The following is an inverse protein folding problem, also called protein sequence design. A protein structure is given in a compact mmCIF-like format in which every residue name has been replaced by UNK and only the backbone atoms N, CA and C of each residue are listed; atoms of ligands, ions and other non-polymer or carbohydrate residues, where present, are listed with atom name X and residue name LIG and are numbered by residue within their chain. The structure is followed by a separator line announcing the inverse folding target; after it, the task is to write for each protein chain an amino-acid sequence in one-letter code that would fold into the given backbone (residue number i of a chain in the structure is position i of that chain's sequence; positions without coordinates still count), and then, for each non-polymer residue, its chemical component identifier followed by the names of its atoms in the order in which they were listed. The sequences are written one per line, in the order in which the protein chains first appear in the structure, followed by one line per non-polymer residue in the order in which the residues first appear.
data_IF_701196527818
#
_entry.id   IF_701196527818
#
_cell.length_a   1.000
_cell.length_b   1.000
_cell.length_c   1.000
_cell.angle_alpha   90.00
_cell.angle_beta   90.00
_cell.angle_gamma   90.00
#
_symmetry.space_group_name_H-M   'P 1'
#
loop_
_entity.id
_entity.type
_entity.pdbx_description
1 polymer ?
#
# COMPACT_ATOMS: atom_id res chain seq x y z
N UNK A 1 26.78 -23.61 -24.74
CA UNK A 1 26.27 -23.79 -23.44
C UNK A 1 25.38 -22.13 -23.02
N UNK A 2 24.34 -21.99 -23.31
CA UNK A 2 23.74 -20.49 -23.75
C UNK A 2 23.38 -20.37 -22.46
N UNK A 3 23.82 -19.37 -21.58
CA UNK A 3 23.29 -18.86 -20.51
C UNK A 3 22.24 -17.43 -20.38
N UNK A 4 20.89 -18.26 -20.31
CA UNK A 4 19.83 -17.01 -20.83
C UNK A 4 19.36 -16.75 -19.46
N UNK A 5 20.47 -15.23 -19.49
CA UNK A 5 20.16 -14.22 -18.35
C UNK A 5 18.64 -14.07 -18.36
N UNK A 6 17.94 -14.65 -17.19
CA UNK A 6 16.42 -13.48 -16.81
C UNK A 6 16.44 -12.88 -16.25
N UNK A 7 16.13 -11.71 -17.11
CA UNK A 7 16.22 -10.23 -16.61
C UNK A 7 14.86 -9.97 -16.67
N UNK A 8 13.99 -10.64 -16.39
CA UNK A 8 12.45 -10.01 -16.67
C UNK A 8 12.31 -9.10 -15.91
N UNK A 9 12.89 -7.91 -16.05
CA UNK A 9 12.49 -6.80 -15.99
C UNK A 9 11.04 -6.35 -15.90
N UNK A 10 9.83 -6.81 -15.48
CA UNK A 10 8.60 -6.91 -15.50
C UNK A 10 8.55 -5.24 -14.67
N UNK A 11 8.64 -4.14 -15.37
CA UNK A 11 8.43 -2.84 -15.72
C UNK A 11 6.76 -2.93 -15.47
N UNK A 12 5.80 -3.19 -14.47
CA UNK A 12 4.64 -2.65 -14.35
C UNK A 12 4.23 -1.45 -14.15
N UNK A 13 4.30 -0.69 -15.65
CA UNK A 13 3.61 0.51 -16.07
C UNK A 13 1.86 0.92 -15.66
N UNK A 14 2.06 1.78 -14.54
CA UNK A 14 0.80 2.05 -14.37
C UNK A 14 0.29 2.81 -15.54
N UNK A 15 -0.62 2.40 -16.19
CA UNK A 15 -1.59 3.46 -16.86
C UNK A 15 -2.72 3.83 -16.21
N UNK A 16 -2.51 4.70 -14.89
CA UNK A 16 -3.91 5.56 -14.72
C UNK A 16 -4.12 6.13 -15.53
N UNK A 17 -4.67 5.46 -17.05
CA UNK A 17 -5.51 6.53 -18.32
C UNK A 17 -6.86 6.22 -17.52
N UNK A 18 -7.96 6.18 -16.90
CA UNK A 18 -9.46 6.69 -17.56
C UNK A 18 -9.50 7.77 -17.86
N UNK A 19 -9.98 8.03 -18.52
CA UNK A 19 -10.65 9.27 -19.70
C UNK A 19 -10.95 10.30 -18.37
N UNK A 20 -10.26 11.89 -18.54
CA UNK A 20 -11.02 12.95 -17.89
C UNK A 20 -12.57 13.01 -17.90
N UNK A 21 -12.31 12.96 -16.12
CA UNK A 21 -14.06 12.77 -15.38
C UNK A 21 -14.57 14.06 -16.22
N UNK A 22 -13.91 14.82 -16.94
CA UNK A 22 -14.77 16.24 -17.22
C UNK A 22 -14.99 16.20 -18.43
N UNK A 23 -14.94 15.38 -19.27
CA UNK A 23 -14.73 14.83 -20.70
C UNK A 23 -16.44 14.03 -21.11
N UNK A 24 -17.12 14.90 -20.45
CA UNK A 24 -18.48 14.55 -21.54
C UNK A 24 -19.61 13.86 -20.60
N UNK A 25 -19.94 13.27 -19.61
CA UNK A 25 -21.05 13.02 -19.05
C UNK A 25 -21.67 13.26 -17.46
N UNK A 26 -22.01 14.03 -16.88
CA UNK A 26 -22.72 14.67 -15.96
C UNK A 26 -23.25 12.77 -15.11
N UNK A 27 -22.80 11.84 -15.49
CA UNK A 27 -23.09 10.67 -15.11
C UNK A 27 -22.86 10.38 -13.97
N UNK A 28 -23.78 10.60 -12.61
CA UNK A 28 -23.86 10.46 -11.49
C UNK A 28 -23.55 9.27 -10.62
N UNK A 29 -21.46 9.36 -10.96
CA UNK A 29 -21.33 8.49 -9.98
C UNK A 29 -19.94 9.80 -9.64
N UNK A 30 -19.93 10.92 -9.60
CA UNK A 30 -19.05 12.06 -9.35
C UNK A 30 -19.52 12.00 -7.94
N UNK A 31 -18.32 10.87 -6.44
CA UNK A 31 -18.58 10.10 -5.61
C UNK A 31 -18.10 8.92 -5.30
N UNK A 32 -18.52 7.75 -6.55
CA UNK A 32 -18.31 7.11 -5.45
C UNK A 32 -17.09 5.92 -5.64
N UNK A 33 -17.03 6.04 -4.41
CA UNK A 33 -15.06 5.72 -4.16
C UNK A 33 -15.33 4.44 -4.69
N UNK A 34 -14.15 4.55 -5.96
CA UNK A 34 -13.78 3.20 -6.31
C UNK A 34 -12.57 2.18 -6.10
N UNK A 35 -12.70 0.65 -6.03
CA UNK A 35 -11.40 0.15 -5.63
C UNK A 35 -10.20 0.38 -6.46
N UNK A 36 -10.64 0.89 -7.65
CA UNK A 36 -9.58 1.47 -8.95
C UNK A 36 -8.20 1.88 -8.64
N UNK A 37 -8.56 2.67 -7.37
CA UNK A 37 -7.89 4.24 -7.28
C UNK A 37 -7.08 3.74 -6.14
N UNK A 38 -7.23 2.23 -5.23
CA UNK A 38 -6.50 2.23 -3.96
C UNK A 38 -5.25 1.49 -4.45
N UNK A 39 -4.20 1.59 -3.71
CA UNK A 39 -2.85 0.59 -3.80
C UNK A 39 -2.39 -0.24 -2.44
N UNK A 40 -2.04 -1.37 -2.34
CA UNK A 40 -1.98 -1.94 -1.51
C UNK A 40 -0.04 -1.87 -1.29
N UNK A 41 0.68 -0.80 -0.71
CA UNK A 41 1.97 -0.96 -0.10
C UNK A 41 2.70 -1.72 0.72
N UNK A 42 2.93 -2.55 0.66
CA UNK A 42 4.13 -3.12 1.69
C UNK A 42 5.05 -2.51 2.08
N UNK A 43 5.55 -2.64 3.30
CA UNK A 43 6.97 -2.35 4.04
C UNK A 43 7.72 -3.51 4.64
N UNK A 44 8.43 -3.79 3.84
CA UNK A 44 9.52 -4.97 4.33
C UNK A 44 10.03 -4.43 6.12
N UNK A 45 9.62 -4.16 6.98
CA UNK A 45 10.48 -4.01 7.83
C UNK A 45 11.85 -4.20 8.20
N UNK A 46 12.69 -5.68 8.24
CA UNK A 46 13.78 -6.09 8.24
C UNK A 46 14.99 -5.58 7.35
N UNK A 47 14.40 -5.50 5.98
CA UNK A 47 14.63 -5.20 4.48
C UNK A 47 14.45 -3.62 4.36
N UNK A 48 14.22 -3.11 5.25
CA UNK A 48 13.64 -1.79 4.82
C UNK A 48 13.50 -1.14 3.46
N UNK A 49 12.23 -1.80 3.14
CA UNK A 49 12.29 -1.86 1.81
C UNK A 49 10.30 -1.95 1.74
N UNK A 50 10.09 -0.61 0.62
CA UNK A 50 8.72 -0.59 0.04
C UNK A 50 8.09 -0.85 -1.26
N UNK A 51 7.19 -2.11 -1.07
CA UNK A 51 6.83 -2.23 -2.37
C UNK A 51 5.04 -2.59 -2.77
N UNK A 52 4.87 -2.31 -4.06
CA UNK A 52 3.44 -2.36 -4.40
C UNK A 52 3.07 -4.38 -4.90
N UNK A 53 2.37 -4.59 -3.61
CA UNK A 53 1.90 -5.91 -4.27
C UNK A 53 0.02 -6.22 -4.46
N UNK A 54 -0.44 -6.18 -5.64
CA UNK A 54 -1.87 -5.77 -5.90
C UNK A 54 -2.34 -6.85 -5.52
N UNK A 55 -2.04 -8.13 -5.19
CA UNK A 55 -2.56 -9.55 -4.63
C UNK A 55 -3.15 -9.25 -3.24
N UNK A 56 -2.11 -8.46 -2.37
CA UNK A 56 -2.96 -7.84 -1.16
C UNK A 56 -4.34 -7.41 -1.11
N UNK A 57 -4.93 -6.86 -2.38
CA UNK A 57 -6.40 -6.79 -2.24
C UNK A 57 -7.35 -7.73 -2.22
N UNK A 58 -6.98 -8.68 -1.91
CA UNK A 58 -7.42 -9.91 -2.00
C UNK A 58 -6.65 -11.06 -0.73
N UNK A 59 -5.90 -10.25 -0.02
CA UNK A 59 -5.23 -11.33 0.72
C UNK A 59 -4.04 -12.03 0.26
N UNK A 60 -3.89 -12.12 -1.20
CA UNK A 60 -2.95 -12.94 -1.88
C UNK A 60 -1.40 -12.16 -2.43
N UNK A 61 -0.79 -11.41 -1.30
CA UNK A 61 0.27 -10.87 -1.79
C UNK A 61 1.28 -12.12 -1.55
N UNK A 62 2.48 -11.65 -2.19
CA UNK A 62 4.01 -12.86 -1.67
C UNK A 62 3.92 -12.84 -0.46
N UNK A 63 3.84 -11.78 0.48
CA UNK A 63 3.96 -11.92 1.98
C UNK A 63 2.65 -12.84 2.69
N UNK A 64 1.84 -12.34 1.90
CA UNK A 64 0.72 -13.43 2.45
C UNK A 64 -0.09 -14.85 2.27
N UNK A 65 0.65 -15.31 1.18
CA UNK A 65 0.19 -16.86 0.68
C UNK A 65 0.98 -17.60 1.44
N UNK A 66 0.35 -18.97 1.35
CA UNK A 66 1.41 -20.04 1.98
C UNK A 66 0.86 -19.89 3.97
N UNK A 67 0.05 -19.35 4.01
CA UNK A 67 -0.07 -19.06 5.64
C UNK A 67 -1.29 -19.41 6.21
N UNK A 68 -1.37 -19.73 7.34
CA UNK A 68 -2.83 -19.71 7.85
C UNK A 68 -2.62 -18.33 9.16
N UNK A 69 -3.93 -17.26 8.95
CA UNK A 69 -4.22 -16.50 9.52
C UNK A 69 -4.36 -16.94 11.04
N UNK A 70 -3.91 -16.39 12.04
CA UNK A 70 -4.48 -17.09 13.31
C UNK A 70 -4.24 -15.61 14.53
N UNK A 71 -4.99 -15.50 14.97
CA UNK A 71 -5.41 -13.30 16.12
C UNK A 71 -4.17 -13.61 16.87
N UNK A 72 -3.54 -15.19 17.37
CA UNK A 72 -1.98 -14.67 18.42
C UNK A 72 -0.96 -14.82 18.13
N UNK A 73 -0.81 -13.47 18.42
CA UNK A 73 0.60 -12.93 17.56
C UNK A 73 2.06 -13.62 17.97
N UNK A 74 1.74 -14.39 19.23
CA UNK A 74 2.98 -14.81 20.00
C UNK A 74 3.43 -16.05 19.28
N UNK A 75 2.12 -16.99 19.13
CA UNK A 75 2.55 -18.20 18.09
C UNK A 75 2.73 -18.26 16.65
N UNK A 76 3.18 -16.69 16.36
CA UNK A 76 3.63 -16.50 14.95
C UNK A 76 4.93 -16.42 15.06
N UNK A 77 5.78 -15.41 16.48
CA UNK A 77 7.20 -14.87 16.62
C UNK A 77 8.01 -16.00 16.86
N UNK A 78 9.14 -15.67 16.80
CA UNK A 78 10.59 -16.22 16.01
C UNK A 78 11.26 -16.01 15.36
N UNK A 79 12.63 -16.70 15.09
CA UNK A 79 13.71 -16.02 14.66
C UNK A 79 13.40 -15.60 13.25
N UNK A 80 12.70 -16.00 12.13
CA UNK A 80 12.49 -16.34 11.00
C UNK A 80 11.29 -16.01 10.54
N UNK A 81 10.33 -15.12 11.55
CA UNK A 81 9.23 -14.30 11.67
C UNK A 81 9.54 -12.84 11.14
N UNK A 82 8.99 -12.01 10.11
CA UNK A 82 9.18 -11.24 8.96
C UNK A 82 7.94 -10.16 9.40
N UNK A 83 8.33 -9.33 10.21
CA UNK A 83 7.54 -7.95 9.97
C UNK A 83 7.13 -7.26 8.74
N UNK A 84 5.78 -7.10 8.67
CA UNK A 84 5.52 -5.84 7.84
C UNK A 84 4.37 -4.98 7.98
N UNK A 85 4.56 -3.91 7.66
CA UNK A 85 2.92 -3.01 7.19
C UNK A 85 2.25 -2.85 6.15
N UNK A 86 1.32 -3.00 5.90
CA UNK A 86 0.36 -2.59 4.88
C UNK A 86 -0.20 -1.46 4.95
N UNK A 87 0.06 -0.77 4.19
CA UNK A 87 0.03 0.96 3.81
C UNK A 87 -1.06 0.99 2.62
N UNK A 88 -2.29 1.44 2.96
CA UNK A 88 -3.27 1.48 2.27
C UNK A 88 -3.29 3.11 1.36
N UNK A 89 -3.25 3.05 0.21
CA UNK A 89 -2.61 4.55 -0.53
C UNK A 89 -3.52 4.33 -1.98
N UNK A 90 -4.57 5.61 -1.15
CA UNK A 90 -5.58 5.67 -1.88
C UNK A 90 -5.10 7.52 -2.92
N UNK A 91 -5.26 7.18 -4.41
CA UNK A 91 -4.88 8.35 -5.37
C UNK A 91 -5.99 8.82 -6.11
N UNK A 92 -6.23 9.97 -5.90
CA UNK A 92 -7.36 10.65 -6.71
C UNK A 92 -6.62 11.84 -7.86
N UNK A 93 -7.41 12.75 -8.74
CA UNK A 93 -7.07 13.58 -9.20
C UNK A 93 -7.82 14.82 -8.94
N UNK A 94 -7.22 16.08 -8.90
CA UNK A 94 -7.33 17.45 -8.90
C UNK A 94 -7.51 18.26 -10.29
N UNK A 95 -7.74 19.46 -10.10
CA UNK A 95 -7.22 20.43 -11.32
C UNK A 95 -5.94 20.50 -11.55
N UNK A 96 -4.86 20.14 -10.02
CA UNK A 96 -3.70 20.49 -10.68
C UNK A 96 -2.48 19.21 -11.24
N UNK A 97 -4.07 18.28 -10.98
CA UNK A 97 -3.40 16.68 -11.47
C UNK A 97 -3.52 15.76 -10.60
N UNK A 98 -3.16 14.28 -10.61
CA UNK A 98 -3.38 12.89 -9.83
C UNK A 98 -2.51 13.42 -8.45
N UNK A 99 -2.67 13.05 -7.20
CA UNK A 99 -2.04 13.23 -6.05
C UNK A 99 -2.46 12.15 -5.16
N UNK A 100 -2.10 11.82 -3.94
CA UNK A 100 -2.08 11.03 -2.87
C UNK A 100 -3.41 11.42 -1.71
N UNK A 101 -4.25 10.49 -1.75
CA UNK A 101 -5.60 11.22 -0.97
C UNK A 101 -5.62 10.79 0.32
N UNK A 102 -5.66 9.66 0.26
CA UNK A 102 -5.59 8.74 1.67
C UNK A 102 -4.19 7.74 1.80
N UNK A 103 -3.94 7.45 3.08
CA UNK A 103 -2.73 6.97 3.57
C UNK A 103 -3.28 6.33 4.69
N UNK A 104 -3.00 5.09 4.76
CA UNK A 104 -3.29 4.54 5.95
C UNK A 104 -2.46 3.16 6.41
N UNK A 105 -2.22 2.48 7.00
CA UNK A 105 -1.07 1.63 7.73
C UNK A 105 -1.56 0.16 8.48
N UNK A 106 -1.51 -0.74 8.19
CA UNK A 106 -2.11 -1.65 9.59
C UNK A 106 -0.66 -3.04 9.03
N UNK A 107 -0.85 -3.22 10.81
CA UNK A 107 0.71 -4.08 10.74
C UNK A 107 0.19 -5.83 10.31
N UNK A 108 1.15 -6.83 10.08
CA UNK A 108 1.00 -7.81 9.68
C UNK A 108 2.78 -8.44 10.30
N UNK A 109 2.31 -9.94 10.90
CA UNK A 109 3.95 -10.46 11.04
C UNK A 109 3.74 -11.89 10.81
N UNK A 110 4.81 -12.20 9.43
CA UNK A 110 4.87 -13.88 8.93
C UNK A 110 5.82 -14.30 9.30
N UNK A 111 5.15 -15.66 9.49
CA UNK A 111 6.67 -16.95 9.90
C UNK A 111 6.55 -18.35 8.72
N UNK A 112 6.67 -18.50 7.72
CA UNK A 112 6.73 -18.98 6.61
C UNK A 112 7.68 -20.55 6.77
N UNK A 113 8.46 -20.23 8.16
CA UNK A 113 9.22 -21.48 8.61
C UNK A 113 7.71 -23.19 8.95
N UNK A 114 6.90 -21.59 9.84
CA UNK A 114 5.77 -22.81 10.32
C UNK A 114 4.43 -22.39 9.85
N UNK A 115 4.41 -21.77 8.69
CA UNK A 115 3.22 -21.20 8.11
C UNK A 115 2.31 -20.66 8.74
N UNK A 116 2.54 -19.75 9.67
CA UNK A 116 1.56 -18.89 10.58
C UNK A 116 1.82 -17.21 10.28
N UNK A 117 0.72 -16.78 9.98
CA UNK A 117 0.96 -15.21 9.78
C UNK A 117 -0.57 -14.77 11.04
N UNK A 118 0.25 -13.53 11.57
CA UNK A 118 -1.12 -12.89 12.48
C UNK A 118 -0.88 -11.75 11.41
N UNK A 119 -2.23 -11.14 11.52
CA UNK A 119 -2.94 -9.68 11.29
C UNK A 119 -4.36 -9.59 12.03
N UNK A 120 -5.10 -8.55 12.38
CA UNK A 120 -6.36 -8.36 12.85
C UNK A 120 -6.84 -7.99 11.14
N UNK A 121 -7.61 -8.47 11.01
CA UNK A 121 -8.16 -8.61 9.94
C UNK A 121 -9.75 -7.09 9.93
N UNK A 122 -10.54 -7.04 11.01
CA UNK A 122 -11.16 -5.53 11.31
C UNK A 122 -10.28 -4.71 10.95
N UNK A 123 -9.32 -4.58 11.61
CA UNK A 123 -7.88 -3.55 11.46
C UNK A 123 -7.70 -2.81 10.10
N UNK A 124 -6.90 -4.27 9.11
CA UNK A 124 -6.97 -4.26 7.35
C UNK A 124 -8.42 -4.00 6.91
N UNK A 125 -9.13 -4.06 7.00
CA UNK A 125 -10.80 -3.63 6.42
C UNK A 125 -10.92 -1.91 6.93
N UNK A 126 -10.97 -2.12 8.36
CA UNK A 126 -11.07 -0.38 8.76
C UNK A 126 -10.02 0.39 8.00
N UNK A 127 -8.71 0.41 7.66
CA UNK A 127 -7.43 1.01 7.69
C UNK A 127 -7.95 1.40 6.07
N UNK A 128 -8.13 0.43 5.19
CA UNK A 128 -8.68 0.06 3.62
C UNK A 128 -9.76 1.27 3.43
N UNK A 129 -10.69 1.54 4.53
CA UNK A 129 -12.11 1.96 4.44
C UNK A 129 -11.15 3.61 4.83
N UNK A 130 -11.16 3.47 5.74
CA UNK A 130 -10.23 4.72 5.94
C UNK A 130 -9.66 5.55 5.07
N UNK A 131 -8.57 5.19 4.48
CA UNK A 131 -7.48 5.61 3.33
C UNK A 131 -8.48 6.28 2.28
N UNK A 132 -9.46 5.15 1.75
CA UNK A 132 -10.14 5.36 0.84
C UNK A 132 -11.48 6.98 1.05
N UNK A 133 -11.87 6.91 2.62
CA UNK A 133 -11.99 8.14 2.78
C UNK A 133 -11.29 9.41 3.07
N UNK A 134 -10.22 9.29 2.64
CA UNK A 134 -8.92 10.43 2.13
C UNK A 134 -8.48 10.59 3.41
N UNK A 135 -8.40 9.60 4.93
CA UNK A 135 -7.26 9.76 5.98
C UNK A 135 -5.85 9.70 6.04
N UNK A 136 -4.92 10.25 6.73
CA UNK A 136 -3.70 10.03 7.08
C UNK A 136 -3.46 9.36 8.21
N UNK A 137 -3.32 8.07 8.32
CA UNK A 137 -3.24 7.45 9.41
C UNK A 137 -1.84 6.26 9.37
N UNK A 138 -0.97 7.36 9.52
CA UNK A 138 0.27 6.42 9.79
C UNK A 138 1.43 6.30 10.62
N UNK A 139 1.12 7.61 11.78
CA UNK A 139 1.99 7.29 13.21
C UNK A 139 2.19 5.91 13.67
N UNK A 140 1.95 4.72 13.66
CA UNK A 140 2.04 4.12 14.65
C UNK A 140 3.03 3.21 13.66
N UNK A 141 3.53 3.30 12.40
CA UNK A 141 4.71 2.81 11.99
C UNK A 141 5.71 3.27 12.31
N UNK A 142 5.99 4.19 12.92
CA UNK A 142 7.44 5.30 13.62
C UNK A 142 8.24 5.30 12.22
N UNK A 143 9.04 6.75 12.82
CA UNK A 143 9.97 7.86 11.66
C UNK A 143 10.59 6.52 10.95
N UNK A 144 11.32 5.71 11.61
CA UNK A 144 12.01 4.87 10.14
C UNK A 144 11.32 4.65 9.30
N UNK A 145 10.23 3.66 9.11
CA UNK A 145 8.82 3.18 8.27
C UNK A 145 8.51 4.17 7.59
N UNK A 146 7.95 5.66 8.20
CA UNK A 146 7.91 6.73 7.36
C UNK A 146 8.31 7.41 6.55
N UNK A 147 10.14 7.13 6.47
CA UNK A 147 10.91 7.82 5.64
C UNK A 147 11.29 6.95 4.68
N UNK A 148 11.25 5.22 4.77
CA UNK A 148 11.08 4.46 3.43
C UNK A 148 9.91 4.33 3.08
N UNK A 149 8.57 4.78 3.82
CA UNK A 149 7.71 5.09 2.77
C UNK A 149 7.58 6.51 1.87
N UNK A 150 7.82 7.45 2.46
CA UNK A 150 7.88 9.08 2.09
C UNK A 150 9.15 8.82 0.53
N UNK A 151 10.00 8.39 0.75
CA UNK A 151 10.96 7.95 -0.42
C UNK A 151 10.12 6.96 -1.46
N UNK A 152 9.51 6.02 -1.19
CA UNK A 152 8.39 5.14 -1.54
C UNK A 152 7.80 6.12 -2.93
N UNK A 153 6.48 7.11 -2.00
CA UNK A 153 5.85 7.19 -2.76
C UNK A 153 6.40 8.60 -3.65
N UNK A 154 8.02 9.72 -2.96
CA UNK A 154 8.13 10.14 -3.83
C UNK A 154 8.92 9.69 -4.92
N UNK A 155 9.37 8.93 -5.05
CA UNK A 155 10.06 8.17 -6.12
C UNK A 155 9.05 7.66 -7.17
N UNK A 156 7.61 6.69 -7.01
CA UNK A 156 6.35 6.65 -7.35
C UNK A 156 6.51 7.84 -8.27
N UNK A 157 5.75 9.07 -8.13
CA UNK A 157 5.43 9.82 -8.69
C UNK A 157 5.99 11.23 -7.65
N UNK A 158 6.42 12.02 -7.85
CA UNK A 158 7.14 13.35 -7.43
C UNK A 158 5.84 14.78 -7.29
N UNK A 159 5.13 14.42 -8.66
CA UNK A 159 4.32 15.41 -9.01
C UNK A 159 3.26 15.08 -7.83
N UNK A 160 2.26 13.92 -7.80
CA UNK A 160 1.41 13.46 -6.99
C UNK A 160 2.22 13.85 -5.60
N UNK A 161 3.59 13.46 -5.09
CA UNK A 161 3.35 13.88 -3.90
C UNK A 161 3.43 15.70 -3.25
N UNK A 162 3.91 16.92 -4.64
CA UNK A 162 3.69 17.40 -4.40
C UNK A 162 2.43 18.18 -4.43
N UNK A 163 0.87 17.49 -5.08
CA UNK A 163 -0.17 18.06 -5.14
C UNK A 163 -0.81 17.88 -4.13
N UNK A 164 -0.68 16.56 -2.87
CA UNK A 164 -1.06 15.66 -2.05
C UNK A 164 -1.42 17.39 -0.86
N UNK A 165 -2.40 16.73 0.11
CA UNK A 165 -2.62 17.88 0.61
C UNK A 165 -1.02 17.83 1.80
N UNK A 166 -1.65 19.24 2.53
CA UNK A 166 -0.77 19.08 3.99
C UNK A 166 -0.75 18.78 4.65
N UNK A 167 -1.92 17.77 5.36
CA UNK A 167 -2.01 17.09 6.01
C UNK A 167 -1.28 15.44 5.94
N UNK A 168 -0.65 15.25 4.51
CA UNK A 168 0.07 14.20 3.75
C UNK A 168 1.08 14.60 4.41
N UNK A 169 1.60 15.94 4.07
CA UNK A 169 3.21 15.57 4.23
C UNK A 169 3.64 16.34 5.76
N UNK A 170 2.40 16.79 6.42
CA UNK A 170 2.80 16.64 7.91
C UNK A 170 2.81 15.52 8.53
N UNK A 171 2.12 14.20 8.23
CA UNK A 171 2.28 13.27 8.76
C UNK A 171 3.11 12.38 8.22
N UNK A 172 4.40 13.12 7.70
CA UNK A 172 5.89 12.59 7.15
C UNK A 172 6.81 13.59 8.19
N UNK A 173 6.50 14.76 8.73
CA UNK A 173 7.28 15.87 9.65
C UNK A 173 7.74 15.01 10.55
#
# INVERSE_FOLDING_TARGET
MEVISLSEKKGFNFNIIKNDPLDGHKGTNIGSISLDNIAPVFIDVANKEAFIDIGGMHARAKVEKGVKWITDKAAVEGDEAKEYWLCWVTTERNEQGPYYAGLTACYLLVNKAIRRGYKSMPEHVNMMDKSMKHHIIIDQIGDENKAILKDFLMNHDEGMWKHSSDALHQAFN
#
